data_IF_967845002683
#
_entry.id   IF_967845002683
#
_cell.length_a   1.000
_cell.length_b   1.000
_cell.length_c   1.000
_cell.angle_alpha   90.00
_cell.angle_beta   90.00
_cell.angle_gamma   90.00
#
_symmetry.space_group_name_H-M   'P 1'
#
loop_
_entity.id
_entity.type
_entity.pdbx_description
1 polymer ?
#
# COMPACT_ATOMS: atom_id res chain seq x y z
N UNK A 1 22.36 -3.23 -8.08
CA UNK A 1 21.22 -2.86 -8.52
C UNK A 1 20.58 -3.64 -6.84
N UNK A 2 20.12 -2.78 -6.01
CA UNK A 2 20.10 -3.29 -4.63
C UNK A 2 18.90 -3.61 -4.73
N UNK A 3 18.91 -5.21 -4.69
CA UNK A 3 17.07 -5.80 -4.26
C UNK A 3 16.43 -5.43 -2.81
N UNK A 4 15.34 -4.73 -3.19
CA UNK A 4 14.27 -4.96 -1.40
C UNK A 4 13.30 -5.73 -1.72
N UNK A 5 13.05 -6.50 -0.42
CA UNK A 5 12.16 -7.51 -0.55
C UNK A 5 11.43 -6.61 1.13
N UNK A 6 10.20 -6.33 1.12
CA UNK A 6 9.59 -5.63 1.87
C UNK A 6 7.78 -6.54 2.18
N UNK A 7 7.30 -6.69 3.26
CA UNK A 7 6.49 -7.59 3.57
C UNK A 7 5.60 -6.46 4.44
N UNK A 8 4.54 -6.39 4.61
CA UNK A 8 3.51 -5.38 5.15
C UNK A 8 2.16 -6.42 5.48
N UNK A 9 1.87 -6.14 6.89
CA UNK A 9 0.32 -6.06 6.77
C UNK A 9 -0.08 -4.91 7.07
N UNK A 10 -1.63 -4.91 6.34
CA UNK A 10 -2.26 -3.70 6.52
C UNK A 10 -3.90 -3.97 6.85
N UNK A 11 -4.18 -3.48 8.07
CA UNK A 11 -5.77 -3.38 8.20
C UNK A 11 -6.46 -2.36 7.76
N UNK A 12 -7.17 -2.66 6.73
CA UNK A 12 -8.42 -0.95 5.94
C UNK A 12 -9.59 -1.47 6.01
N UNK A 13 -10.42 -0.71 5.56
CA UNK A 13 -11.70 -0.64 5.53
C UNK A 13 -11.87 -0.10 4.27
N UNK A 14 -13.27 -0.16 3.46
CA UNK A 14 -13.71 0.72 2.65
C UNK A 14 -14.68 1.51 3.19
N UNK A 15 -14.80 2.78 2.66
CA UNK A 15 -15.86 4.09 3.00
C UNK A 15 -17.23 3.29 2.91
N UNK A 16 -18.07 3.13 3.65
CA UNK A 16 -19.33 2.80 3.02
C UNK A 16 -20.37 3.82 1.73
N UNK A 17 -19.79 4.94 1.78
CA UNK A 17 -20.14 5.95 0.88
C UNK A 17 -19.87 5.99 -0.55
N UNK A 18 -18.46 5.07 -0.65
CA UNK A 18 -18.01 4.87 -1.19
C UNK A 18 -18.45 3.15 -2.49
N UNK A 19 -18.05 2.69 -1.23
CA UNK A 19 -18.71 1.25 -1.53
C UNK A 19 -19.28 0.93 -2.98
N UNK A 20 -20.42 1.76 -3.23
CA UNK A 20 -20.92 1.20 -4.51
C UNK A 20 -20.07 1.59 -6.22
N UNK A 21 -19.27 2.42 -5.72
CA UNK A 21 -18.69 2.96 -6.53
C UNK A 21 -17.47 2.56 -6.93
N UNK A 22 -16.86 1.75 -6.03
CA UNK A 22 -15.43 0.91 -6.42
C UNK A 22 -15.98 -0.06 -6.61
N UNK A 23 -17.17 -1.08 -6.53
CA UNK A 23 -18.09 -2.29 -6.79
C UNK A 23 -18.10 -2.03 -8.27
N UNK A 24 -18.48 -1.10 -8.29
CA UNK A 24 -19.11 -0.68 -10.05
C UNK A 24 -17.98 0.12 -10.50
N UNK A 25 -16.93 0.05 -10.45
CA UNK A 25 -15.39 -0.10 -11.30
C UNK A 25 -14.50 -1.00 -11.56
N UNK A 26 -14.30 -1.15 -10.39
CA UNK A 26 -13.12 -2.22 -9.76
C UNK A 26 -13.95 -3.72 -9.90
N UNK A 27 -15.05 -3.74 -9.69
CA UNK A 27 -15.82 -5.27 -9.30
C UNK A 27 -15.23 -5.58 -8.54
N UNK A 28 -15.57 -7.41 -8.30
CA UNK A 28 -15.75 -7.94 -6.96
C UNK A 28 -13.98 -8.47 -6.51
N UNK A 29 -13.52 -8.17 -7.52
CA UNK A 29 -12.10 -8.06 -7.16
C UNK A 29 -11.23 -6.96 -6.86
N UNK A 30 -11.48 -6.25 -6.44
CA UNK A 30 -11.42 -4.28 -5.89
C UNK A 30 -10.23 -4.38 -5.23
N UNK A 31 -10.25 -5.67 -3.89
CA UNK A 31 -9.23 -5.79 -2.96
C UNK A 31 -7.98 -6.01 -3.69
N UNK A 32 -7.99 -6.89 -4.04
CA UNK A 32 -6.71 -7.75 -4.63
C UNK A 32 -6.19 -6.89 -5.67
N UNK A 33 -6.68 -5.95 -6.81
CA UNK A 33 -6.03 -5.18 -7.76
C UNK A 33 -6.14 -3.67 -6.79
N UNK A 34 -6.51 -3.17 -5.93
CA UNK A 34 -6.46 -1.91 -5.15
C UNK A 34 -4.48 -2.21 -4.28
N UNK A 35 -4.92 -3.87 -3.62
CA UNK A 35 -3.76 -3.82 -3.07
C UNK A 35 -2.46 -4.31 -3.73
N UNK A 36 -2.47 -5.14 -4.89
CA UNK A 36 -1.50 -4.66 -6.26
C UNK A 36 -0.52 -3.44 -6.60
N UNK A 37 -1.77 -2.96 -6.66
CA UNK A 37 -1.52 -1.85 -7.48
C UNK A 37 -0.90 -0.67 -6.32
N UNK A 38 -1.12 -0.25 -4.80
CA UNK A 38 -0.51 0.25 -3.86
C UNK A 38 0.82 -0.42 -3.52
N UNK A 39 1.13 -2.10 -3.83
CA UNK A 39 2.25 -2.35 -3.54
C UNK A 39 3.06 -1.75 -4.06
N UNK A 40 2.94 -2.24 -5.97
CA UNK A 40 3.55 -1.63 -6.90
C UNK A 40 4.02 -0.09 -6.73
N UNK A 41 3.10 1.08 -6.60
CA UNK A 41 3.57 2.45 -6.64
C UNK A 41 4.51 2.65 -5.00
N UNK A 42 4.25 1.61 -3.88
CA UNK A 42 5.26 1.78 -2.64
C UNK A 42 6.96 1.32 -2.94
N UNK A 43 6.62 0.08 -4.08
CA UNK A 43 8.01 -0.18 -4.48
C UNK A 43 8.87 0.46 -5.32
N UNK A 44 8.01 1.20 -6.04
CA UNK A 44 8.93 2.31 -7.07
C UNK A 44 9.27 3.53 -6.48
N UNK A 45 8.86 3.93 -5.39
CA UNK A 45 9.52 4.87 -3.98
C UNK A 45 10.37 4.24 -3.19
N UNK A 46 10.70 3.27 -2.80
CA UNK A 46 11.37 2.83 -1.79
C UNK A 46 12.50 2.60 -2.68
N UNK A 47 12.37 2.32 -3.91
CA UNK A 47 14.07 1.94 -4.43
C UNK A 47 14.94 2.98 -4.43
N UNK A 48 14.17 4.48 -3.99
CA UNK A 48 14.74 5.56 -4.38
C UNK A 48 15.42 6.52 -2.80
N UNK A 49 15.01 5.45 -2.13
CA UNK A 49 14.67 6.33 -0.37
C UNK A 49 15.83 5.94 0.36
N UNK A 50 16.22 6.53 1.23
CA UNK A 50 17.61 5.94 2.35
C UNK A 50 16.56 5.30 3.34
N UNK A 51 17.81 4.09 3.92
CA UNK A 51 17.47 3.07 4.39
C UNK A 51 16.65 3.93 6.01
N UNK A 52 17.35 4.65 6.49
CA UNK A 52 16.42 5.09 7.73
C UNK A 52 15.46 5.85 7.25
N UNK A 53 14.77 6.49 6.45
CA UNK A 53 13.38 6.81 6.07
C UNK A 53 12.09 5.79 5.73
N UNK A 54 12.96 4.76 5.35
CA UNK A 54 11.57 3.60 4.62
C UNK A 54 10.44 3.58 5.21
N UNK A 55 10.63 3.06 6.70
CA UNK A 55 9.17 3.37 7.47
C UNK A 55 8.05 4.06 7.45
N UNK A 56 8.29 5.25 7.81
CA UNK A 56 7.58 6.26 7.81
C UNK A 56 7.21 6.84 6.46
N UNK A 57 7.83 6.49 5.54
CA UNK A 57 6.98 6.82 4.25
C UNK A 57 6.80 5.83 3.48
N UNK A 58 6.85 4.54 3.82
CA UNK A 58 6.06 3.68 3.23
C UNK A 58 4.52 3.73 3.79
N UNK A 59 4.37 3.60 5.54
CA UNK A 59 3.29 4.25 6.06
C UNK A 59 2.44 5.87 5.62
N UNK A 60 3.06 6.44 4.74
CA UNK A 60 2.58 7.89 4.11
C UNK A 60 2.12 7.35 3.34
N UNK A 61 2.94 6.81 1.95
CA UNK A 61 2.50 6.51 0.95
C UNK A 61 1.12 5.25 0.69
N UNK A 62 1.26 4.80 1.98
CA UNK A 62 0.00 3.69 1.65
C UNK A 62 -0.86 4.42 2.19
N UNK A 63 -0.91 5.64 3.04
CA UNK A 63 -2.05 6.42 3.14
C UNK A 63 -2.16 7.14 2.31
N UNK A 64 -1.91 7.57 1.43
CA UNK A 64 -2.09 8.04 0.39
C UNK A 64 -2.63 7.57 -0.99
N UNK A 65 -2.35 6.95 -1.05
CA UNK A 65 -3.24 5.58 -2.45
C UNK A 65 -4.06 5.09 -1.97
N UNK A 66 -4.05 4.76 -0.78
CA UNK A 66 -5.36 3.97 -0.05
C UNK A 66 -6.51 5.03 -0.15
N UNK A 67 -6.43 5.99 0.41
CA UNK A 67 -7.15 7.08 0.40
C UNK A 67 -7.78 7.76 -1.02
N UNK A 68 -6.75 8.03 -2.07
CA UNK A 68 -7.21 8.04 -3.37
C UNK A 68 -8.30 6.89 -4.55
N UNK A 69 -8.57 5.58 -3.27
CA UNK A 69 -9.42 4.56 -3.99
C UNK A 69 -10.65 4.36 -2.80
N UNK A 70 -10.67 5.43 -1.90
CA UNK A 70 -11.83 5.62 -0.79
C UNK A 70 -11.62 4.09 0.14
N UNK A 71 -10.21 3.59 0.03
CA UNK A 71 -10.01 3.09 1.45
C UNK A 71 -9.35 3.85 2.95
N UNK A 72 -10.00 3.53 3.68
CA UNK A 72 -9.51 3.80 5.13
C UNK A 72 -8.83 2.49 5.75
N UNK A 73 -7.75 3.39 6.03
CA UNK A 73 -6.52 2.48 6.51
C UNK A 73 -6.64 2.91 8.24
N UNK A 74 -6.82 1.35 9.17
CA UNK A 74 -6.74 1.73 10.38
C UNK A 74 -5.99 1.75 11.53
N UNK A 75 -4.85 -0.29 10.54
CA UNK A 75 -3.24 0.20 10.73
C UNK A 75 -2.36 -0.33 9.87
N UNK A 76 -1.11 0.11 9.97
CA UNK A 76 -0.44 -0.32 9.02
C UNK A 76 1.51 -0.82 9.57
N UNK A 77 1.58 -1.70 9.43
CA UNK A 77 3.29 -2.67 10.21
C UNK A 77 3.85 -3.51 9.56
N UNK A 78 5.19 -3.20 9.07
CA UNK A 78 6.34 -3.78 8.13
C UNK A 78 6.38 -4.80 9.34
N UNK A 79 6.50 -6.18 9.02
CA UNK A 79 6.62 -7.04 9.40
C UNK A 79 8.14 -7.96 8.95
N UNK A 80 8.40 -7.71 7.34
CA UNK A 80 10.17 -8.37 7.19
C UNK A 80 10.17 -7.15 6.03
N UNK A 81 11.49 -6.84 6.19
CA UNK A 81 12.38 -5.53 5.78
C UNK A 81 13.65 -6.29 5.66
N UNK A 82 14.09 -6.92 4.12
CA UNK A 82 15.44 -7.30 3.71
C UNK A 82 16.10 -6.82 2.66
N UNK A 83 17.36 -6.93 2.56
CA UNK A 83 17.91 -6.19 1.44
C UNK A 83 18.78 -6.96 0.90
N UNK A 84 18.32 -7.02 -0.32
CA UNK A 84 19.17 -8.47 -0.99
C UNK A 84 20.64 -7.63 -1.49
N UNK A 85 21.70 -8.36 -1.76
CA UNK A 85 22.80 -8.41 -2.52
C UNK A 85 22.79 -7.12 -3.53
#
# INVERSE_FOLDING_TARGET
LQTINIILRILYRARAELLPKIFTNLGSDYEERVLLSITNEILKSVVIIQRTLITQRVSELVTEYAAQFGLLLDDISITHLSFGP
#
